data_IF_379406563690
#
_entry.id   IF_379406563690
#
_cell.length_a   1.000
_cell.length_b   1.000
_cell.length_c   1.000
_cell.angle_alpha   90.00
_cell.angle_beta   90.00
_cell.angle_gamma   90.00
#
_symmetry.space_group_name_H-M   'P 1'
#
loop_
_entity.id
_entity.type
_entity.pdbx_description
1 polymer ?
#
# COMPACT_ATOMS: atom_id res chain seq x y z
N UNK A 1 13.95 15.21 16.09
CA UNK A 1 12.83 14.29 15.56
C UNK A 1 13.75 13.40 14.81
N UNK A 2 13.32 12.30 15.50
CA UNK A 2 13.61 10.37 15.04
C UNK A 2 13.40 10.47 13.59
N UNK A 3 12.13 10.64 12.80
CA UNK A 3 12.09 11.44 11.94
C UNK A 3 12.72 11.46 10.60
N UNK A 4 13.33 11.67 10.80
CA UNK A 4 14.75 12.59 9.69
C UNK A 4 15.86 11.69 9.84
N UNK A 5 15.95 10.76 10.91
CA UNK A 5 17.12 9.54 11.06
C UNK A 5 15.98 8.57 10.49
N UNK A 6 15.25 7.89 11.07
CA UNK A 6 14.50 6.80 10.90
C UNK A 6 13.66 6.32 9.79
N UNK A 7 13.04 7.46 9.01
CA UNK A 7 11.59 7.82 8.30
C UNK A 7 10.78 7.22 8.92
N UNK A 8 10.86 6.64 10.54
CA UNK A 8 9.54 6.22 11.56
C UNK A 8 9.21 7.28 12.03
N UNK A 9 7.55 8.01 11.98
CA UNK A 9 7.50 8.59 13.52
C UNK A 9 7.46 8.11 14.58
N UNK A 10 7.57 8.87 15.53
CA UNK A 10 7.21 8.59 16.95
C UNK A 10 6.84 9.45 17.61
N UNK A 11 5.91 8.86 18.57
CA UNK A 11 5.09 9.87 19.65
C UNK A 11 5.89 10.98 20.45
N UNK A 12 7.28 11.02 20.65
CA UNK A 12 7.60 11.98 20.77
C UNK A 12 8.43 12.97 19.63
N UNK A 13 8.25 12.41 18.41
CA UNK A 13 8.75 13.76 17.50
C UNK A 13 6.78 14.36 17.69
N UNK A 14 5.84 13.97 17.72
CA UNK A 14 4.36 14.08 17.61
C UNK A 14 4.01 14.90 18.82
N UNK A 15 4.64 14.95 19.83
CA UNK A 15 4.81 15.86 21.11
C UNK A 15 5.27 16.94 20.83
N UNK A 16 6.38 17.00 20.73
CA UNK A 16 7.63 18.05 20.26
C UNK A 16 6.54 18.96 19.25
N UNK A 17 5.84 18.52 18.19
CA UNK A 17 5.07 19.01 17.58
C UNK A 17 3.84 19.45 17.68
N UNK A 18 3.71 19.44 19.15
CA UNK A 18 2.10 19.97 19.44
C UNK A 18 0.94 19.07 18.93
N UNK A 19 0.90 18.14 18.24
CA UNK A 19 0.26 17.35 17.71
C UNK A 19 -0.45 16.05 18.50
N UNK A 20 -0.10 16.17 19.33
CA UNK A 20 -0.69 14.45 20.01
C UNK A 20 -1.48 14.79 21.59
N UNK A 21 -2.54 14.27 21.94
CA UNK A 21 -3.63 14.98 22.71
C UNK A 21 -2.83 13.94 24.17
N UNK A 22 -2.67 14.97 25.24
CA UNK A 22 -2.49 14.56 26.37
C UNK A 22 -3.12 13.24 26.92
N UNK A 23 -2.43 12.38 27.69
CA UNK A 23 -2.97 11.69 28.56
C UNK A 23 -4.38 11.40 29.13
N UNK A 24 -4.94 12.60 29.81
CA UNK A 24 -5.90 12.61 30.25
C UNK A 24 -7.51 13.26 29.33
N UNK A 25 -7.37 13.94 28.15
CA UNK A 25 -7.86 14.17 27.06
C UNK A 25 -8.68 12.28 26.75
N UNK A 26 -7.14 11.58 26.47
CA UNK A 26 -7.58 10.35 25.70
C UNK A 26 -8.80 9.34 26.80
N UNK A 27 -8.26 9.88 28.09
CA UNK A 27 -9.17 9.03 29.13
C UNK A 27 -10.47 9.58 29.30
N UNK A 28 -10.68 10.85 28.81
CA UNK A 28 -12.37 11.68 28.44
C UNK A 28 -13.14 10.94 27.60
N UNK A 29 -12.40 10.35 26.91
CA UNK A 29 -13.45 9.57 25.32
C UNK A 29 -12.60 9.80 24.43
N UNK A 30 -12.84 9.25 23.12
CA UNK A 30 -12.10 8.69 22.12
C UNK A 30 -11.71 10.48 21.28
N UNK A 31 -10.37 10.41 20.82
CA UNK A 31 -9.90 11.83 20.19
C UNK A 31 -8.97 11.43 18.88
N UNK A 32 -9.08 12.09 18.27
CA UNK A 32 -8.76 11.94 16.85
C UNK A 32 -6.94 12.51 16.62
N UNK A 33 -5.90 12.05 16.03
CA UNK A 33 -4.52 12.40 16.15
C UNK A 33 -4.17 12.21 14.81
N UNK A 34 -3.84 13.68 14.28
CA UNK A 34 -3.26 13.56 12.81
C UNK A 34 -2.07 13.80 13.00
N UNK A 35 -1.66 12.86 12.20
CA UNK A 35 0.31 12.47 12.40
C UNK A 35 0.71 13.11 10.98
N UNK A 36 0.31 13.86 10.25
CA UNK A 36 0.42 14.90 8.93
C UNK A 36 1.92 15.59 9.52
N UNK A 37 2.97 15.36 9.07
CA UNK A 37 4.08 16.17 9.07
C UNK A 37 5.33 16.57 7.96
N UNK A 38 4.29 17.51 7.01
CA UNK A 38 4.74 17.36 5.79
C UNK A 38 3.52 18.45 5.38
N UNK A 39 4.25 20.01 4.84
CA UNK A 39 3.36 21.07 4.45
C UNK A 39 3.15 20.71 2.71
N UNK A 40 2.04 19.57 2.62
CA UNK A 40 1.55 19.12 1.67
C UNK A 40 0.19 19.69 1.11
N UNK A 41 0.06 20.07 0.03
CA UNK A 41 -1.69 20.67 0.13
C UNK A 41 -2.49 19.88 -0.25
N UNK A 42 -3.30 19.81 1.21
CA UNK A 42 -4.34 19.07 1.48
C UNK A 42 -4.93 19.41 2.96
N UNK A 43 -6.37 19.25 1.80
CA UNK A 43 -7.53 19.75 3.25
C UNK A 43 -8.66 18.75 3.44
N UNK A 44 -8.97 17.65 2.75
CA UNK A 44 -9.74 16.71 3.13
C UNK A 44 -10.54 16.47 4.24
N UNK A 45 -9.82 16.64 5.25
CA UNK A 45 -10.27 16.18 6.83
C UNK A 45 -10.88 17.15 7.10
N UNK A 46 -10.56 18.13 7.32
CA UNK A 46 -10.70 19.91 7.96
C UNK A 46 -12.87 19.77 7.30
N UNK A 47 -12.66 19.88 5.58
CA UNK A 47 -13.72 19.83 4.98
C UNK A 47 -15.04 18.49 5.21
N UNK A 48 -14.32 17.36 6.21
CA UNK A 48 -14.97 15.77 6.11
C UNK A 48 -15.51 16.31 7.79
N UNK A 49 -14.86 16.99 8.67
CA UNK A 49 -15.62 16.73 9.65
C UNK A 49 -16.57 17.70 10.32
N UNK A 50 -17.58 16.79 10.86
CA UNK A 50 -18.95 17.24 10.80
C UNK A 50 -19.09 18.21 12.51
N UNK A 51 -17.93 18.04 13.42
CA UNK A 51 -17.38 19.19 14.62
C UNK A 51 -16.85 20.33 14.00
N UNK A 52 -16.00 20.43 12.84
CA UNK A 52 -15.42 21.85 12.94
C UNK A 52 -14.43 21.29 13.75
N UNK A 53 -13.74 20.01 14.14
CA UNK A 53 -12.58 20.21 15.50
C UNK A 53 -11.27 20.47 14.40
N UNK A 54 -10.93 19.81 12.90
CA UNK A 54 -10.65 20.36 12.45
C UNK A 54 -9.61 21.77 11.57
N UNK A 55 -8.96 21.88 11.87
CA UNK A 55 -8.01 23.38 11.55
C UNK A 55 -6.82 23.40 10.35
N UNK A 56 -7.44 23.63 9.26
CA UNK A 56 -5.81 24.22 8.94
C UNK A 56 -5.79 25.07 8.21
N UNK A 57 -6.68 26.50 7.83
CA UNK A 57 -6.71 27.59 7.74
C UNK A 57 -6.62 27.92 6.16
N UNK A 58 -6.14 29.25 5.52
CA UNK A 58 -6.30 29.42 4.40
C UNK A 58 -5.45 28.96 3.70
N UNK A 59 -4.30 28.95 4.16
CA UNK A 59 -3.06 27.83 3.31
C UNK A 59 -2.98 26.65 3.38
N UNK A 60 -3.76 25.91 2.42
CA UNK A 60 -4.01 24.19 2.53
C UNK A 60 -2.63 23.04 2.37
N UNK A 61 -1.42 24.25 2.39
CA UNK A 61 -0.57 23.01 2.60
C UNK A 61 -0.13 23.39 4.75
N UNK A 62 -1.02 24.39 5.21
CA UNK A 62 -0.22 24.24 6.93
C UNK A 62 -1.24 22.82 7.11
N UNK A 63 -0.40 22.04 8.42
CA UNK A 63 -0.37 21.11 8.77
C UNK A 63 -1.72 20.96 9.42
N UNK A 64 -2.84 19.60 9.71
CA UNK A 64 -3.98 20.15 10.60
C UNK A 64 -3.83 19.97 11.89
N UNK A 65 -4.80 20.93 12.37
CA UNK A 65 -4.64 21.41 13.88
C UNK A 65 -6.15 20.59 14.54
N UNK A 66 -6.04 19.70 15.30
CA UNK A 66 -7.55 18.91 15.99
C UNK A 66 -7.31 20.12 17.25
N UNK A 67 -8.55 20.51 17.73
CA UNK A 67 -9.04 20.88 19.09
C UNK A 67 -9.93 19.77 19.16
N UNK A 68 -9.05 19.58 20.40
CA UNK A 68 -9.67 18.05 21.18
C UNK A 68 -10.67 18.35 22.19
N UNK A 69 -11.31 19.99 22.00
CA UNK A 69 -12.41 19.59 23.52
C UNK A 69 -14.02 19.61 22.29
N UNK A 70 -13.69 20.04 20.80
CA UNK A 70 -14.88 19.65 20.13
C UNK A 70 -14.13 18.05 19.79
N UNK A 71 -13.14 17.81 19.42
CA UNK A 71 -13.38 16.53 18.92
C UNK A 71 -14.05 15.48 19.19
N UNK A 72 -14.79 14.67 18.63
CA UNK A 72 -15.85 13.23 19.20
C UNK A 72 -15.12 12.05 19.28
N UNK A 73 -13.84 12.07 18.17
CA UNK A 73 -13.60 10.83 17.73
C UNK A 73 -14.25 10.04 16.72
N UNK A 74 -15.30 10.54 15.98
CA UNK A 74 -16.63 10.03 15.07
C UNK A 74 -16.15 9.01 13.74
N UNK A 75 -13.99 8.98 13.67
CA UNK A 75 -13.67 8.74 12.47
C UNK A 75 -13.95 8.86 10.95
N UNK A 76 -14.88 9.87 10.64
CA UNK A 76 -15.14 10.11 9.65
C UNK A 76 -13.37 11.17 8.52
N UNK A 77 -12.78 11.74 9.77
CA UNK A 77 -11.47 12.04 9.30
C UNK A 77 -10.48 11.04 8.71
N UNK A 78 -10.35 9.80 9.40
CA UNK A 78 -9.50 8.50 9.00
C UNK A 78 -10.24 8.14 7.76
N UNK A 79 -11.24 7.91 7.52
CA UNK A 79 -11.71 7.47 6.18
C UNK A 79 -11.67 8.57 5.11
N UNK A 80 -11.61 9.80 4.90
CA UNK A 80 -11.26 11.11 4.55
C UNK A 80 -10.14 11.25 4.35
N UNK A 81 -9.12 10.48 5.01
CA UNK A 81 -7.71 11.14 4.66
C UNK A 81 -7.27 10.15 3.51
N UNK A 82 -6.40 10.89 2.77
CA UNK A 82 -5.64 10.38 1.63
C UNK A 82 -4.46 10.23 1.68
N UNK A 83 -3.87 10.69 3.06
CA UNK A 83 -2.75 10.37 3.65
C UNK A 83 -2.43 9.37 4.47
N UNK A 84 -3.47 8.73 4.81
CA UNK A 84 -3.89 7.55 5.58
C UNK A 84 -2.91 7.88 7.44
N UNK A 85 -3.14 9.08 8.15
CA UNK A 85 -2.07 9.85 8.59
C UNK A 85 -2.80 10.15 9.59
N UNK A 86 -4.45 9.73 9.54
CA UNK A 86 -5.27 10.02 10.95
C UNK A 86 -5.74 8.89 11.53
N UNK A 87 -5.92 9.04 12.84
CA UNK A 87 -6.16 7.65 13.84
C UNK A 87 -6.95 8.44 14.93
N UNK A 88 -7.77 7.93 15.83
CA UNK A 88 -8.95 8.14 16.82
C UNK A 88 -8.03 6.91 17.23
N UNK A 89 -7.82 7.55 18.91
CA UNK A 89 -7.40 6.67 20.20
C UNK A 89 -8.05 7.25 21.43
N UNK A 90 -8.49 5.88 22.08
CA UNK A 90 -9.47 6.10 23.29
C UNK A 90 -8.78 5.21 24.39
N UNK A 91 -8.72 5.71 25.69
CA UNK A 91 -8.13 4.96 26.51
C UNK A 91 -9.37 5.31 27.98
N UNK A 92 -10.74 5.65 27.67
CA UNK A 92 -11.70 5.74 28.37
C UNK A 92 -12.29 4.54 28.69
N UNK A 93 -12.02 3.27 28.00
CA UNK A 93 -13.25 2.20 28.61
C UNK A 93 -12.84 1.50 29.61
N UNK A 94 -11.54 1.03 29.46
CA UNK A 94 -11.02 0.86 30.96
C UNK A 94 -9.59 1.16 30.99
N UNK A 95 -9.42 0.68 32.43
CA UNK A 95 -7.87 0.67 32.91
C UNK A 95 -6.68 -0.25 32.06
N UNK A 96 -6.99 -1.38 31.27
CA UNK A 96 -6.75 -2.67 30.94
C UNK A 96 -6.62 -2.37 29.74
N UNK A 97 -7.66 -1.85 28.74
CA UNK A 97 -7.76 -1.65 27.36
C UNK A 97 -8.07 -0.64 26.89
N UNK A 98 -7.84 -0.32 25.99
CA UNK A 98 -7.74 0.86 24.56
C UNK A 98 -8.40 0.45 23.70
N UNK A 99 -8.82 1.45 22.93
CA UNK A 99 -9.67 1.32 21.45
C UNK A 99 -8.52 2.03 20.84
N UNK A 100 -8.00 1.81 19.33
CA UNK A 100 -7.63 2.55 18.43
C UNK A 100 -8.37 2.22 17.41
N UNK A 101 -8.70 3.05 16.13
CA UNK A 101 -9.31 2.86 14.98
C UNK A 101 -8.34 3.94 13.75
N UNK A 102 -7.95 3.15 12.90
CA UNK A 102 -7.11 3.37 11.98
C UNK A 102 -7.63 3.33 10.42
N UNK A 103 -7.38 3.49 9.12
CA UNK A 103 -7.74 3.41 8.22
C UNK A 103 -7.02 2.08 8.05
N UNK A 104 -7.52 0.90 6.76
CA UNK A 104 -7.00 -0.15 6.09
C UNK A 104 -7.54 -0.22 4.82
N UNK A 105 -6.66 0.05 4.30
CA UNK A 105 -6.59 -0.08 2.42
C UNK A 105 -6.55 -1.66 1.61
N UNK A 106 -5.71 -2.17 2.81
CA UNK A 106 -5.56 -3.72 2.05
C UNK A 106 -6.77 -4.55 2.18
N UNK A 107 -6.63 -5.30 1.26
CA UNK A 107 -7.71 -6.50 0.67
C UNK A 107 -7.60 -7.18 1.76
N UNK A 108 -8.30 -7.65 3.01
CA UNK A 108 -8.55 -8.47 4.02
C UNK A 108 -10.00 -9.82 4.01
N UNK A 109 -9.74 -10.49 5.10
CA UNK A 109 -10.82 -11.06 5.32
C UNK A 109 -11.19 -11.54 6.62
N UNK A 110 -10.59 -10.15 7.45
CA UNK A 110 -11.03 -10.07 8.71
C UNK A 110 -12.68 -10.37 8.80
N UNK A 111 -12.77 -10.38 10.25
CA UNK A 111 -14.15 -10.84 10.71
C UNK A 111 -14.05 -9.98 12.24
N UNK A 112 -15.08 -9.20 12.43
CA UNK A 112 -15.47 -8.99 14.07
C UNK A 112 -15.29 -9.74 14.76
N UNK A 113 -14.66 -9.15 15.94
CA UNK A 113 -13.67 -10.35 17.43
C UNK A 113 -12.33 -11.30 16.58
N UNK A 114 -12.05 -11.51 15.51
CA UNK A 114 -10.81 -11.51 15.33
C UNK A 114 -9.63 -11.01 15.98
N UNK A 115 -9.02 -12.07 16.61
CA UNK A 115 -7.89 -11.49 17.05
C UNK A 115 -6.29 -11.64 15.77
N UNK A 116 -6.12 -10.38 15.77
CA UNK A 116 -4.94 -10.36 15.11
C UNK A 116 -3.35 -9.69 15.69
N UNK A 117 -2.14 -9.57 14.83
CA UNK A 117 -0.90 -8.90 15.18
C UNK A 117 -1.56 -7.57 15.02
N UNK A 118 -1.45 -6.58 15.96
CA UNK A 118 -1.19 -5.32 15.82
C UNK A 118 0.52 -4.61 15.50
N UNK A 119 0.28 -3.61 14.45
CA UNK A 119 1.57 -3.08 14.18
C UNK A 119 1.35 -1.59 14.33
N UNK A 120 2.76 -0.98 14.52
CA UNK A 120 3.37 0.37 14.50
C UNK A 120 3.83 0.53 13.33
N UNK A 121 3.89 2.13 13.74
CA UNK A 121 4.27 2.81 12.28
C UNK A 121 5.71 2.33 11.45
N UNK A 122 5.92 1.39 11.74
CA UNK A 122 7.34 0.85 11.07
C UNK A 122 6.77 -0.83 10.55
N UNK A 123 5.60 -0.77 10.95
CA UNK A 123 5.37 -2.30 10.23
C UNK A 123 5.28 -3.08 11.45
N UNK A 124 5.62 -2.68 12.61
CA UNK A 124 6.57 -4.04 13.24
C UNK A 124 5.12 -4.66 13.90
N UNK A 125 5.59 -5.59 15.02
CA UNK A 125 4.74 -6.44 15.66
C UNK A 125 4.74 -5.48 16.89
N UNK A 126 3.35 -5.50 17.64
CA UNK A 126 3.44 -4.56 19.13
C UNK A 126 2.72 -5.34 20.12
N UNK A 127 1.96 -5.70 19.98
CA UNK A 127 0.74 -6.43 20.78
C UNK A 127 -0.29 -7.14 19.76
N UNK A 128 -0.96 -8.17 20.42
CA UNK A 128 -2.30 -8.69 19.46
C UNK A 128 -3.43 -7.77 20.10
N UNK A 129 -4.34 -7.73 19.13
CA UNK A 129 -5.72 -6.78 19.16
C UNK A 129 -6.68 -7.56 18.78
N UNK A 130 -7.81 -7.20 19.25
CA UNK A 130 -9.38 -8.28 18.71
C UNK A 130 -9.99 -7.06 17.88
N UNK A 131 -10.28 -7.21 16.83
CA UNK A 131 -11.21 -6.32 15.84
C UNK A 131 -12.45 -6.25 16.68
N UNK A 132 -12.64 -4.95 16.93
CA UNK A 132 -14.21 -4.58 17.11
C UNK A 132 -15.27 -4.18 16.77
N UNK A 133 -14.74 -3.26 14.96
CA UNK A 133 -15.33 -2.95 14.50
C UNK A 133 -14.51 -3.12 12.96
N UNK A 134 -15.65 -3.02 11.84
CA UNK A 134 -14.93 -2.92 10.71
C UNK A 134 -16.27 -1.81 10.09
N UNK A 135 -15.61 -0.69 9.28
CA UNK A 135 -16.43 -0.14 8.97
C UNK A 135 -16.04 0.16 7.34
N UNK A 136 -16.91 0.00 6.61
CA UNK A 136 -17.50 0.25 5.18
C UNK A 136 -18.74 0.98 4.93
N UNK A 137 -18.13 2.30 5.22
CA UNK A 137 -19.45 2.97 4.57
C UNK A 137 -19.43 3.35 3.25
N UNK A 138 -20.54 3.60 2.06
CA UNK A 138 -20.58 4.22 1.18
C UNK A 138 -19.54 5.72 0.85
N UNK A 139 -19.71 6.83 2.17
CA UNK A 139 -19.06 8.01 1.81
C UNK A 139 -17.77 7.28 2.51
N UNK A 140 -17.48 6.11 2.99
CA UNK A 140 -16.09 6.31 3.14
C UNK A 140 -15.32 5.59 2.21
N UNK A 141 -15.38 5.80 0.42
CA UNK A 141 -15.16 5.76 -0.89
C UNK A 141 -14.22 4.29 -0.54
N UNK A 142 -14.42 3.45 -0.29
CA UNK A 142 -13.77 2.40 -0.32
C UNK A 142 -12.33 2.04 0.73
N UNK A 143 -12.33 3.31 1.67
CA UNK A 143 -11.28 3.47 2.87
C UNK A 143 -12.16 2.47 3.87
N UNK A 144 -11.64 1.64 4.46
CA UNK A 144 -11.76 0.46 5.45
C UNK A 144 -11.38 1.14 6.32
N UNK A 145 -12.14 1.34 7.56
CA UNK A 145 -12.19 1.79 9.26
C UNK A 145 -12.24 0.79 9.99
N UNK A 146 -10.49 0.06 10.57
CA UNK A 146 -10.82 -0.77 11.76
C UNK A 146 -10.88 -0.39 12.86
N UNK A 147 -11.48 -0.48 13.95
CA UNK A 147 -10.91 -0.76 15.53
C UNK A 147 -10.83 -1.59 16.00
N UNK A 148 -9.72 -1.57 16.47
CA UNK A 148 -9.25 -2.55 17.79
C UNK A 148 -9.04 -2.56 18.68
N UNK A 149 -9.53 -3.56 19.67
CA UNK A 149 -9.44 -3.23 21.21
C UNK A 149 -7.97 -3.95 21.65
N UNK A 150 -7.28 -3.27 22.41
CA UNK A 150 -5.62 -3.24 22.42
C UNK A 150 -5.25 -3.13 23.95
N UNK A 151 -4.25 -3.79 24.38
CA UNK A 151 -4.21 -3.06 25.95
C UNK A 151 -3.55 -1.74 25.71
N UNK A 152 -4.29 -1.00 26.92
CA UNK A 152 -4.16 1.10 26.83
C UNK A 152 -2.28 1.12 26.72
N UNK A 153 -1.51 0.29 26.89
CA UNK A 153 0.34 0.42 26.78
C UNK A 153 0.22 0.92 25.48
N UNK A 154 -0.54 0.05 24.77
CA UNK A 154 -0.18 0.01 22.94
C UNK A 154 -0.89 0.80 21.98
N UNK A 155 -2.03 1.74 23.08
CA UNK A 155 -2.71 2.66 22.10
C UNK A 155 -2.32 3.23 21.59
N UNK A 156 -1.05 4.41 21.96
CA UNK A 156 -0.11 5.42 21.38
C UNK A 156 0.39 4.71 19.98
N UNK A 157 1.03 3.47 19.53
CA UNK A 157 1.70 2.40 18.86
C UNK A 157 1.64 2.37 17.55
N UNK A 158 0.20 1.50 18.22
CA UNK A 158 -0.71 0.63 16.90
C UNK A 158 -1.31 2.09 15.91
N UNK A 159 -1.14 1.71 14.80
CA UNK A 159 -1.16 1.92 13.72
C UNK A 159 -1.69 1.26 12.38
N UNK A 160 -1.48 0.14 12.50
CA UNK A 160 -2.10 -0.71 11.38
C UNK A 160 -2.18 -2.21 11.93
N UNK A 161 -2.65 -3.13 11.46
CA UNK A 161 -2.23 -5.03 10.83
C UNK A 161 -1.31 -5.33 10.98
N UNK A 162 -0.54 -5.94 11.34
CA UNK A 162 0.78 -6.81 10.95
C UNK A 162 0.34 -7.83 9.84
N UNK A 163 1.10 -7.42 8.81
CA UNK A 163 1.18 -8.06 7.86
C UNK A 163 2.92 -8.80 7.47
N UNK A 164 2.30 -10.29 7.36
CA UNK A 164 3.40 -11.24 7.94
C UNK A 164 3.63 -11.99 5.80
N UNK A 165 5.08 -10.78 5.67
CA UNK A 165 4.99 -10.90 4.01
C UNK A 165 5.63 -12.83 4.15
N UNK A 166 5.91 -13.45 4.95
CA UNK A 166 6.56 -14.83 4.65
C UNK A 166 5.35 -15.33 4.64
N UNK A 167 4.18 -15.69 5.33
CA UNK A 167 3.00 -16.48 5.20
C UNK A 167 1.60 -16.04 4.27
N UNK A 168 1.74 -15.35 3.26
CA UNK A 168 1.41 -14.86 2.00
C UNK A 168 2.18 -15.18 1.43
N UNK A 169 3.52 -15.35 1.08
CA UNK A 169 4.72 -15.95 0.05
C UNK A 169 4.32 -17.88 -0.29
N UNK A 170 3.97 -17.76 1.18
CA UNK A 170 3.93 -19.40 1.63
C UNK A 170 2.38 -20.24 1.35
N UNK A 171 1.74 -19.11 1.11
CA UNK A 171 0.28 -19.95 0.93
C UNK A 171 0.04 -19.48 -0.86
N UNK A 172 1.11 -19.14 -1.71
CA UNK A 172 1.04 -19.04 -2.89
C UNK A 172 0.91 -20.44 -3.85
N UNK A 173 -0.08 -21.37 -2.89
CA UNK A 173 -0.53 -22.57 -3.89
C UNK A 173 -1.51 -21.77 -4.91
N UNK A 174 -1.90 -21.62 -5.90
CA UNK A 174 -2.66 -21.51 -6.86
C UNK A 174 -2.83 -20.12 -6.97
N UNK A 175 -2.35 -19.10 -6.56
CA UNK A 175 -2.47 -17.45 -7.38
C UNK A 175 -1.84 -17.34 -8.99
N UNK A 176 -1.76 -18.17 -9.64
CA UNK A 176 -1.22 -17.67 -10.94
C UNK A 176 -2.94 -18.30 -12.31
N UNK A 177 -3.40 -17.14 -11.75
CA UNK A 177 -4.51 -16.81 -12.63
C UNK A 177 -4.17 -17.27 -14.42
N UNK A 178 -5.24 -18.05 -14.53
CA UNK A 178 -4.63 -18.00 -16.51
C UNK A 178 -5.26 -16.90 -17.04
N UNK A 179 -4.25 -15.82 -17.83
CA UNK A 179 -4.66 -14.67 -18.27
C UNK A 179 -5.82 -15.34 -19.41
N UNK A 180 -6.81 -14.77 -20.02
CA UNK A 180 -7.62 -14.71 -21.35
C UNK A 180 -6.59 -14.37 -22.25
N UNK A 181 -7.27 -15.41 -23.51
CA UNK A 181 -6.40 -15.27 -24.31
C UNK A 181 -6.47 -13.88 -25.72
N UNK A 182 -7.30 -13.08 -25.14
CA UNK A 182 -7.02 -11.64 -25.76
C UNK A 182 -6.19 -10.89 -24.58
N UNK A 183 -5.60 -11.03 -23.61
CA UNK A 183 -4.95 -10.06 -22.75
C UNK A 183 -4.04 -9.97 -23.83
N UNK A 184 -3.74 -8.55 -23.75
CA UNK A 184 -2.20 -7.90 -24.60
C UNK A 184 -1.16 -7.99 -23.55
N UNK A 185 -0.40 -9.02 -23.60
CA UNK A 185 1.05 -9.09 -22.81
C UNK A 185 1.93 -8.45 -23.40
N UNK A 186 2.41 -8.20 -24.84
CA UNK A 186 3.52 -7.08 -24.94
C UNK A 186 2.96 -6.14 -25.96
N UNK A 187 3.05 -5.05 -24.93
CA UNK A 187 2.34 -3.95 -25.88
C UNK A 187 3.12 -3.30 -27.09
N UNK A 188 4.55 -3.72 -27.48
CA UNK A 188 5.33 -3.08 -28.02
C UNK A 188 4.49 -3.48 -29.49
N UNK A 189 5.11 -4.95 -29.75
CA UNK A 189 4.82 -5.45 -30.74
C UNK A 189 3.25 -6.50 -31.12
N UNK A 190 2.17 -5.82 -30.41
CA UNK A 190 0.80 -5.75 -30.26
C UNK A 190 0.72 -7.33 -29.64
N UNK A 191 1.29 -8.09 -29.27
CA UNK A 191 1.26 -9.90 -28.97
C UNK A 191 0.33 -10.06 -27.73
N UNK A 192 -0.44 -10.75 -27.95
CA UNK A 192 -1.76 -11.25 -26.94
C UNK A 192 -1.70 -12.53 -26.27
N UNK A 193 -1.67 -13.13 -24.72
CA UNK A 193 -1.19 -14.39 -24.39
C UNK A 193 -2.24 -15.33 -24.68
N UNK A 194 -2.86 -15.18 -26.00
CA UNK A 194 -2.80 -16.68 -26.69
C UNK A 194 -2.33 -16.75 -27.82
N UNK A 195 -1.33 -15.46 -28.43
CA UNK A 195 -0.44 -15.77 -29.50
C UNK A 195 0.66 -16.60 -28.63
N UNK A 196 0.94 -16.04 -27.03
CA UNK A 196 2.67 -16.76 -26.64
C UNK A 196 2.07 -18.20 -26.58
N UNK A 197 0.94 -18.72 -25.95
CA UNK A 197 0.23 -19.96 -25.92
C UNK A 197 0.32 -20.60 -27.76
N UNK A 198 -0.29 -20.18 -28.67
CA UNK A 198 0.02 -20.77 -29.77
C UNK A 198 1.42 -21.34 -30.23
N UNK A 199 2.51 -20.04 -29.78
CA UNK A 199 4.02 -20.37 -29.75
C UNK A 199 4.21 -21.32 -29.37
N UNK A 200 3.71 -21.63 -27.95
CA UNK A 200 4.08 -23.08 -27.17
C UNK A 200 3.68 -23.76 -27.66
N UNK A 201 2.53 -24.46 -28.12
CA UNK A 201 2.30 -25.22 -28.67
C UNK A 201 2.81 -25.74 -30.36
N UNK A 202 2.90 -24.79 -30.43
CA UNK A 202 4.48 -24.63 -31.54
C UNK A 202 6.04 -25.21 -31.45
N UNK A 203 5.97 -25.67 -30.25
CA UNK A 203 6.93 -26.11 -29.83
C UNK A 203 8.16 -24.66 -29.06
N UNK A 204 7.98 -23.84 -28.54
CA UNK A 204 8.47 -23.19 -27.64
C UNK A 204 8.60 -22.85 -25.91
N UNK A 205 9.60 -23.32 -26.17
CA UNK A 205 9.51 -24.12 -24.56
C UNK A 205 10.50 -22.95 -23.43
N UNK A 206 10.96 -21.88 -24.42
CA UNK A 206 11.99 -20.87 -23.08
C UNK A 206 11.57 -19.61 -23.90
N UNK A 207 11.75 -18.58 -23.12
CA UNK A 207 11.79 -17.10 -23.64
C UNK A 207 12.19 -16.96 -25.41
N UNK A 208 13.22 -17.46 -25.81
CA UNK A 208 13.92 -17.45 -26.91
C UNK A 208 13.10 -17.97 -27.48
N UNK A 209 12.53 -19.10 -27.24
CA UNK A 209 11.53 -20.05 -28.45
C UNK A 209 10.37 -18.85 -28.61
N UNK A 210 9.59 -18.36 -27.75
CA UNK A 210 8.63 -17.21 -27.85
C UNK A 210 8.98 -16.54 -28.91
N UNK A 211 9.70 -15.83 -28.03
CA UNK A 211 10.59 -14.34 -28.78
C UNK A 211 10.49 -14.17 -30.11
N UNK A 212 11.16 -15.72 -31.01
CA UNK A 212 11.55 -16.15 -32.17
C UNK A 212 10.26 -15.83 -33.15
N UNK A 213 9.37 -16.48 -32.07
CA UNK A 213 7.88 -17.00 -33.09
C UNK A 213 7.22 -15.95 -33.00
N UNK A 214 7.26 -15.36 -32.05
CA UNK A 214 5.76 -13.91 -31.60
C UNK A 214 6.69 -12.29 -31.70
N UNK A 215 7.78 -12.57 -31.41
CA UNK A 215 8.73 -11.17 -31.61
C UNK A 215 8.25 -10.49 -30.14
N UNK A 216 7.60 -11.08 -29.42
CA UNK A 216 7.43 -10.13 -27.58
C UNK A 216 8.62 -10.30 -27.04
N UNK A 217 8.81 -9.04 -26.87
CA UNK A 217 10.26 -8.75 -26.36
C UNK A 217 11.87 -7.92 -27.40
N UNK A 218 11.33 -7.82 -28.58
CA UNK A 218 11.37 -7.41 -29.40
C UNK A 218 11.81 -5.52 -29.92
N UNK A 219 10.31 -5.13 -29.36
CA UNK A 219 9.97 -3.74 -29.22
C UNK A 219 10.95 -3.01 -28.08
N UNK A 220 9.93 -1.52 -28.70
CA UNK A 220 11.13 -0.79 -27.98
C UNK A 220 11.87 -0.76 -26.57
N UNK A 221 10.37 -1.38 -25.98
CA UNK A 221 10.75 -1.60 -23.93
C UNK A 221 12.23 -3.14 -24.43
N UNK A 222 12.39 -3.79 -24.94
CA UNK A 222 12.78 -4.64 -25.16
C UNK A 222 13.05 -5.91 -23.82
N UNK A 223 11.85 -6.23 -24.06
CA UNK A 223 10.87 -6.95 -22.98
C UNK A 223 10.81 -6.88 -21.51
N UNK A 224 11.17 -5.64 -21.14
CA UNK A 224 11.33 -4.90 -19.58
C UNK A 224 9.81 -4.97 -19.06
N UNK A 225 8.75 -5.31 -19.80
CA UNK A 225 7.41 -5.14 -19.49
C UNK A 225 6.62 -6.77 -19.95
N UNK A 226 7.28 -7.07 -20.90
CA UNK A 226 6.27 -8.13 -21.06
C UNK A 226 6.96 -9.60 -20.76
N UNK A 227 7.80 -9.74 -20.38
CA UNK A 227 9.00 -11.07 -20.57
C UNK A 227 8.75 -11.66 -19.22
N UNK A 228 8.30 -11.11 -17.73
CA UNK A 228 8.43 -12.05 -16.77
C UNK A 228 6.57 -12.82 -17.03
N UNK A 229 5.79 -11.84 -18.08
CA UNK A 229 4.44 -12.29 -18.34
C UNK A 229 4.58 -13.61 -19.02
N UNK A 230 5.76 -13.49 -19.95
CA UNK A 230 5.35 -14.63 -21.26
C UNK A 230 6.32 -15.82 -20.18
N UNK A 231 7.41 -15.25 -19.41
CA UNK A 231 8.14 -16.52 -18.45
C UNK A 231 6.77 -17.21 -17.86
N UNK A 232 5.83 -16.28 -16.84
CA UNK A 232 4.45 -17.23 -16.54
C UNK A 232 3.84 -18.07 -17.16
N UNK A 233 3.48 -17.30 -18.27
CA UNK A 233 2.67 -18.24 -19.12
C UNK A 233 3.37 -19.55 -19.90
N UNK A 234 4.71 -19.59 -19.90
CA UNK A 234 5.46 -20.79 -19.95
C UNK A 234 5.26 -21.74 -19.39
N UNK A 235 5.82 -21.18 -18.17
CA UNK A 235 5.39 -21.62 -16.77
C UNK A 235 4.04 -22.61 -16.56
N UNK A 236 2.84 -22.07 -16.42
CA UNK A 236 1.61 -22.17 -16.64
C UNK A 236 1.31 -23.53 -17.68
N UNK A 237 1.77 -23.76 -18.73
CA UNK A 237 1.71 -24.04 -19.60
C UNK A 237 2.52 -25.42 -19.78
N UNK A 238 3.57 -25.84 -19.40
CA UNK A 238 4.73 -26.71 -19.35
C UNK A 238 5.14 -27.11 -18.50
N UNK A 239 5.06 -26.44 -17.06
CA UNK A 239 5.26 -26.53 -15.84
C UNK A 239 6.89 -26.56 -15.71
N UNK A 240 7.90 -25.60 -16.55
CA UNK A 240 8.88 -26.12 -16.42
C UNK A 240 9.44 -24.98 -15.33
N UNK A 241 10.58 -25.10 -14.82
CA UNK A 241 11.47 -24.02 -13.71
C UNK A 241 11.57 -22.58 -14.50
N UNK A 242 11.76 -21.78 -13.61
CA UNK A 242 12.12 -19.82 -14.20
C UNK A 242 13.48 -20.96 -14.65
N UNK A 243 14.79 -21.38 -13.65
CA UNK A 243 15.83 -21.94 -14.44
C UNK A 243 16.01 -22.22 -16.13
N UNK A 244 14.70 -22.87 -16.39
CA UNK A 244 14.57 -23.86 -17.84
C UNK A 244 14.27 -23.19 -18.63
N UNK A 245 13.17 -21.95 -18.22
CA UNK A 245 13.17 -21.07 -19.16
C UNK A 245 13.80 -19.93 -19.18
N UNK A 246 14.69 -19.83 -18.80
CA UNK A 246 15.33 -18.50 -19.27
C UNK A 246 15.50 -16.95 -19.04
N UNK A 247 16.11 -15.88 -19.46
CA UNK A 247 15.91 -14.71 -19.61
C UNK A 247 16.45 -14.34 -21.16
N UNK A 248 15.71 -13.25 -21.93
CA UNK A 248 16.19 -12.99 -22.99
C UNK A 248 17.93 -11.99 -22.82
N UNK A 249 18.36 -12.40 -23.11
CA UNK A 249 20.01 -11.78 -23.22
C UNK A 249 19.82 -10.09 -23.16
N UNK A 250 20.46 -9.81 -22.08
CA UNK A 250 20.02 -8.27 -22.47
C UNK A 250 21.71 -7.97 -23.35
N UNK A 251 21.11 -7.25 -24.57
CA UNK A 251 21.79 -6.63 -25.19
C UNK A 251 21.95 -4.78 -25.29
N UNK A 252 23.30 -4.45 -25.49
CA UNK A 252 23.54 -3.04 -25.94
C UNK A 252 23.02 -2.39 -27.07
N UNK A 253 22.11 -1.40 -27.23
CA UNK A 253 22.06 -0.57 -26.27
C UNK A 253 21.10 -0.78 -25.39
N UNK A 254 21.31 -0.66 -23.54
CA UNK A 254 20.10 -1.07 -22.94
C UNK A 254 18.66 0.41 -23.39
N UNK A 255 18.68 0.73 -23.41
CA UNK A 255 17.80 1.77 -23.66
C UNK A 255 18.27 2.27 -25.30
N UNK A 256 17.33 2.55 -26.16
CA UNK A 256 16.95 2.98 -27.97
C UNK A 256 17.72 4.10 -27.24
N UNK A 257 18.68 4.77 -28.18
CA UNK A 257 19.76 6.20 -28.53
C UNK A 257 19.79 6.56 -29.97
N UNK A 258 19.77 7.77 -30.14
CA UNK A 258 19.65 8.01 -31.33
C UNK A 258 21.09 7.57 -32.16
N UNK A 259 21.07 7.49 -33.19
CA UNK A 259 22.57 7.42 -33.91
C UNK A 259 23.21 8.94 -33.80
N UNK A 260 22.53 9.98 -34.02
CA UNK A 260 23.53 11.17 -33.33
C UNK A 260 24.29 10.99 -32.27
N UNK A 261 22.78 10.67 -31.09
CA UNK A 261 24.19 10.74 -29.59
C UNK A 261 25.20 9.56 -29.48
N UNK A 262 24.59 8.48 -30.23
CA UNK A 262 26.39 7.48 -30.38
C UNK A 262 27.38 7.80 -31.21
N UNK A 263 26.95 8.93 -32.27
CA UNK A 263 28.21 9.75 -33.57
C UNK A 263 28.88 10.53 -32.23
N UNK A 264 28.73 11.06 -31.50
CA UNK A 264 28.74 11.99 -30.35
C UNK A 264 28.00 13.18 -31.03
N UNK A 265 27.48 13.36 -31.20
CA UNK A 265 26.16 14.30 -31.08
C UNK A 265 25.36 14.82 -30.11
N UNK A 266 25.22 15.97 -29.77
CA UNK A 266 24.83 16.96 -28.74
C UNK A 266 23.03 16.86 -28.99
N UNK A 267 22.27 16.04 -28.78
CA UNK A 267 20.83 16.10 -28.84
C UNK A 267 20.43 17.84 -28.80
N UNK A 268 20.02 18.55 -29.59
CA UNK A 268 18.82 19.81 -29.06
C UNK A 268 17.90 19.28 -29.01
#
# INVERSE_FOLDING_TARGET
>A
MKLKETGVLTKADLVEMGRYPSEERMKKGPVAVAECVQDIPCNPCETACPFKAIHIGENISNLPNIDVEKCNGCTTCVSACSGLAIFVLDKSYSDSVGKVSFPYEYNHSFKVNDIVKAADRGGRHVCDGKILKIANTQKADKTTVITLEVPVACVDEVRSIYRDRQQQLSKKEGLSVKLGDDVMVCRCEEITAGEIREAIRQGATDITGVKLRTRAGMGLCQGRTCEALVNQIIRQELGNSPEEIGFSTPRTPQRSVTFGTLGGGIDE
#
